data_IF_430239250304
#
_entry.id   IF_430239250304
#
_cell.length_a   1.000
_cell.length_b   1.000
_cell.length_c   1.000
_cell.angle_alpha   90.00
_cell.angle_beta   90.00
_cell.angle_gamma   90.00
#
_symmetry.space_group_name_H-M   'P 1'
#
loop_
_entity.id
_entity.type
_entity.pdbx_description
1 polymer ?
#
# COMPACT_ATOMS: atom_id res chain seq x y z
N UNK A 1 -58.54 -32.93 20.60
CA UNK A 1 -57.20 -32.84 20.97
C UNK A 1 -56.95 -33.30 22.08
N UNK A 2 -56.77 -34.88 21.73
CA UNK A 2 -55.83 -35.64 23.31
C UNK A 2 -54.97 -34.39 24.43
N UNK A 3 -54.89 -34.60 25.28
CA UNK A 3 -54.26 -34.30 26.41
C UNK A 3 -52.94 -34.64 26.13
N UNK A 4 -52.54 -35.82 25.67
CA UNK A 4 -51.13 -36.47 25.28
C UNK A 4 -49.84 -35.27 24.20
N UNK A 5 -51.22 -34.82 23.24
CA UNK A 5 -50.40 -33.54 22.15
C UNK A 5 -50.20 -32.45 22.70
N UNK A 6 -51.15 -32.22 23.80
CA UNK A 6 -50.75 -30.69 24.41
C UNK A 6 -49.36 -30.95 24.85
N UNK A 7 -49.22 -31.72 25.97
CA UNK A 7 -48.27 -32.21 26.92
C UNK A 7 -46.94 -32.22 25.93
N UNK A 8 -46.58 -32.67 24.87
CA UNK A 8 -45.54 -32.62 23.76
C UNK A 8 -45.11 -31.49 23.50
N UNK A 9 -45.90 -30.76 22.86
CA UNK A 9 -45.60 -29.33 22.32
C UNK A 9 -45.44 -28.53 23.39
N UNK A 10 -45.96 -28.65 24.55
CA UNK A 10 -45.69 -27.86 25.72
C UNK A 10 -43.76 -28.18 26.50
N UNK A 11 -43.87 -29.64 25.97
CA UNK A 11 -42.21 -29.92 26.47
C UNK A 11 -41.04 -29.68 25.30
N UNK A 12 -41.60 -29.40 24.02
CA UNK A 12 -40.75 -28.97 22.98
C UNK A 12 -40.48 -27.53 23.17
N UNK A 13 -41.59 -26.38 23.07
CA UNK A 13 -41.29 -25.52 23.38
C UNK A 13 -40.58 -24.86 24.67
N UNK A 14 -40.67 -25.35 26.03
CA UNK A 14 -39.86 -25.56 27.15
C UNK A 14 -38.68 -25.52 26.70
N UNK A 15 -37.83 -26.56 26.15
CA UNK A 15 -36.31 -27.19 25.15
C UNK A 15 -36.44 -25.67 24.32
N UNK A 16 -36.92 -25.43 23.47
CA UNK A 16 -36.50 -24.09 22.49
C UNK A 16 -36.10 -22.32 23.39
N UNK A 17 -37.01 -22.57 24.42
CA UNK A 17 -36.56 -21.40 25.12
C UNK A 17 -35.80 -21.76 26.23
N UNK A 18 -34.60 -22.89 26.42
CA UNK A 18 -33.61 -22.71 27.95
C UNK A 18 -32.70 -22.55 26.33
N UNK A 19 -32.61 -23.46 24.92
CA UNK A 19 -31.48 -23.38 24.01
C UNK A 19 -31.35 -21.81 24.04
N UNK A 20 -32.66 -21.32 23.69
CA UNK A 20 -32.35 -19.48 23.64
C UNK A 20 -32.07 -18.96 25.20
N UNK A 21 -31.94 -19.25 25.66
CA UNK A 21 -31.81 -18.84 26.82
C UNK A 21 -30.43 -18.72 27.42
N UNK A 22 -29.67 -20.19 26.76
CA UNK A 22 -28.10 -20.62 27.06
C UNK A 22 -27.14 -19.59 25.94
N UNK A 23 -28.07 -19.23 25.05
CA UNK A 23 -27.00 -18.35 23.82
C UNK A 23 -27.03 -16.99 24.22
N UNK A 24 -27.34 -16.65 26.01
CA UNK A 24 -27.13 -15.14 25.83
C UNK A 24 -25.11 -15.20 26.43
N UNK A 25 -24.95 -14.71 25.51
CA UNK A 25 -23.03 -14.49 25.60
C UNK A 25 -23.36 -13.09 26.27
N UNK A 26 -22.80 -12.87 27.69
CA UNK A 26 -22.70 -11.82 28.21
C UNK A 26 -21.45 -10.95 28.11
N UNK A 27 -22.00 -10.06 26.81
CA UNK A 27 -20.98 -10.00 25.78
C UNK A 27 -20.28 -8.28 26.07
N UNK A 28 -19.24 -8.04 26.75
CA UNK A 28 -18.79 -6.46 27.27
C UNK A 28 -19.02 -5.60 26.07
N UNK A 29 -19.37 -4.35 25.90
CA UNK A 29 -19.99 -3.79 24.70
C UNK A 29 -18.69 -3.37 24.17
N UNK A 30 -17.43 -3.39 24.98
CA UNK A 30 -16.11 -2.92 24.02
C UNK A 30 -15.64 -4.25 23.24
N UNK A 31 -16.10 -5.46 23.36
CA UNK A 31 -15.13 -6.69 22.55
C UNK A 31 -15.28 -6.29 21.46
N UNK A 32 -16.47 -5.65 20.29
CA UNK A 32 -16.58 -5.42 19.45
C UNK A 32 -15.19 -4.65 18.46
N UNK A 33 -15.68 -3.15 19.50
CA UNK A 33 -14.78 -2.77 19.03
C UNK A 33 -12.95 -2.95 19.03
N UNK A 34 -12.71 -3.70 19.96
CA UNK A 34 -11.76 -3.76 19.90
C UNK A 34 -11.18 -4.89 18.97
N UNK A 35 -12.47 -5.98 18.62
CA UNK A 35 -12.13 -6.73 17.91
C UNK A 35 -11.51 -5.93 16.09
N UNK A 36 -12.62 -4.86 15.92
CA UNK A 36 -12.54 -4.06 14.84
C UNK A 36 -11.32 -3.03 14.87
N UNK A 37 -10.71 -2.33 16.02
CA UNK A 37 -9.76 -1.76 15.63
C UNK A 37 -8.74 -2.39 15.99
N UNK A 38 -8.38 -3.72 15.89
CA UNK A 38 -7.01 -4.83 15.94
C UNK A 38 -7.27 -4.90 14.55
N UNK A 39 -8.27 -5.47 13.75
CA UNK A 39 -8.58 -5.58 12.22
C UNK A 39 -7.98 -4.58 11.29
N UNK A 40 -8.96 -3.10 11.86
CA UNK A 40 -8.45 -2.39 10.46
C UNK A 40 -7.43 -1.52 10.53
N UNK A 41 -6.39 -1.66 12.29
CA UNK A 41 -5.06 -1.58 11.73
C UNK A 41 -4.12 -2.34 10.74
N UNK A 42 -4.49 -3.59 10.93
CA UNK A 42 -4.29 -4.68 10.06
C UNK A 42 -4.21 -4.30 8.03
N UNK A 43 -5.32 -4.10 8.32
CA UNK A 43 -5.94 -3.66 7.15
C UNK A 43 -5.57 -2.33 6.42
N UNK A 44 -4.88 -1.33 7.15
CA UNK A 44 -4.35 -0.19 6.89
C UNK A 44 -3.25 -0.81 7.08
N UNK A 45 -2.59 -1.23 7.49
CA UNK A 45 -0.59 -1.93 6.88
C UNK A 45 -1.07 -2.87 5.54
N UNK A 46 -2.02 -3.56 5.07
CA UNK A 46 -2.35 -4.10 4.29
C UNK A 46 -2.47 -3.80 2.86
N UNK A 47 -3.28 -2.49 3.41
CA UNK A 47 -3.81 -1.49 1.79
C UNK A 47 -3.15 -0.55 1.79
N UNK A 48 -3.03 0.22 2.51
CA UNK A 48 -1.99 1.32 2.74
C UNK A 48 -0.50 1.39 2.46
N UNK A 49 0.14 0.76 3.36
CA UNK A 49 0.97 0.74 3.51
C UNK A 49 1.88 0.01 2.26
N UNK A 50 1.26 -1.25 1.84
CA UNK A 50 1.73 -1.65 1.39
C UNK A 50 1.10 -1.91 -0.58
N UNK A 51 0.29 -0.92 -0.47
CA UNK A 51 0.33 -0.28 -2.24
C UNK A 51 1.15 1.23 -2.14
N UNK A 52 1.61 2.08 -1.19
CA UNK A 52 2.61 2.94 -1.64
C UNK A 52 3.66 1.79 -2.19
N UNK A 53 4.42 0.04 -1.07
CA UNK A 53 5.06 -0.01 -1.88
C UNK A 53 5.61 -0.73 -3.05
N UNK A 54 3.92 -0.81 -4.16
CA UNK A 54 3.87 -1.26 -5.03
C UNK A 54 4.00 0.25 -6.20
N UNK A 55 3.34 1.50 -5.48
CA UNK A 55 3.39 2.60 -6.37
C UNK A 55 4.77 3.15 -6.16
N UNK A 56 5.79 3.14 -5.37
CA UNK A 56 6.90 3.50 -5.09
C UNK A 56 7.44 2.56 -6.43
N UNK A 57 7.30 1.97 -7.16
CA UNK A 57 7.89 1.21 -8.52
C UNK A 57 8.00 2.10 -9.48
N UNK A 58 5.95 2.48 -9.73
CA UNK A 58 5.37 2.96 -10.89
C UNK A 58 5.51 4.78 -11.01
N UNK A 59 5.88 5.01 -9.54
CA UNK A 59 6.34 6.72 -9.49
C UNK A 59 7.54 7.00 -10.05
N UNK A 60 8.89 6.13 -9.73
CA UNK A 60 9.79 6.22 -9.74
C UNK A 60 10.11 5.79 -11.46
N UNK A 61 9.40 5.08 -12.20
CA UNK A 61 9.63 4.88 -13.67
C UNK A 61 8.58 6.24 -14.04
N UNK A 62 7.87 6.76 -13.72
CA UNK A 62 6.85 7.92 -14.71
C UNK A 62 7.54 8.89 -14.41
N UNK A 63 8.23 9.45 -13.29
CA UNK A 63 9.27 11.09 -13.15
C UNK A 63 10.23 10.66 -13.98
N UNK A 64 11.06 9.86 -14.15
CA UNK A 64 12.91 9.83 -14.36
C UNK A 64 12.06 9.97 -16.60
N UNK A 65 11.53 8.94 -16.48
CA UNK A 65 10.94 9.03 -17.78
C UNK A 65 10.08 9.88 -18.52
N UNK A 66 9.28 10.67 -17.78
CA UNK A 66 8.72 12.01 -18.07
C UNK A 66 9.44 13.41 -17.83
N UNK A 67 10.81 13.42 -16.75
CA UNK A 67 11.58 14.71 -16.84
C UNK A 67 12.94 14.77 -17.65
N UNK A 68 12.76 14.32 -19.09
CA UNK A 68 14.22 14.56 -19.81
C UNK A 68 14.93 15.89 -19.25
N UNK A 69 16.04 15.53 -18.72
CA UNK A 69 16.74 16.28 -17.39
C UNK A 69 17.31 16.04 -16.13
N UNK A 70 16.78 14.87 -15.59
CA UNK A 70 16.88 14.34 -14.65
C UNK A 70 18.31 13.74 -14.09
N UNK A 71 18.56 12.95 -14.89
CA UNK A 71 19.74 12.73 -15.20
C UNK A 71 20.85 13.51 -15.30
N UNK A 72 20.57 14.63 -16.52
CA UNK A 72 22.07 15.59 -16.06
C UNK A 72 21.89 16.54 -14.79
N UNK A 73 20.96 16.44 -13.92
CA UNK A 73 20.78 17.36 -12.62
C UNK A 73 21.29 16.54 -11.88
N UNK A 74 21.13 15.04 -11.62
CA UNK A 74 22.27 14.05 -10.70
C UNK A 74 23.51 14.27 -11.09
N UNK A 75 24.22 14.20 -12.36
CA UNK A 75 25.41 14.35 -12.80
C UNK A 75 25.97 15.51 -12.38
N UNK A 76 25.15 16.77 -12.30
CA UNK A 76 25.47 17.48 -12.18
C UNK A 76 25.81 17.76 -10.78
N UNK A 77 25.24 17.73 -9.68
CA UNK A 77 25.04 17.32 -8.18
C UNK A 77 26.14 16.63 -7.91
N UNK A 78 26.53 15.12 -8.88
CA UNK A 78 27.64 14.25 -8.36
C UNK A 78 29.31 15.00 -8.90
N UNK A 79 28.60 15.81 -10.12
CA UNK A 79 30.45 16.47 -10.38
C UNK A 79 30.25 17.66 -9.60
N UNK A 80 30.00 18.53 -8.71
CA UNK A 80 30.17 19.34 -7.98
C UNK A 80 30.63 18.86 -6.65
N UNK A 81 29.87 17.75 -5.62
CA UNK A 81 30.06 17.02 -5.07
C UNK A 81 31.50 16.36 -4.92
N UNK A 82 31.94 15.68 -6.36
CA UNK A 82 32.88 15.37 -6.60
C UNK A 82 34.39 16.03 -6.56
N UNK A 83 33.82 16.77 -7.36
CA UNK A 83 35.02 18.00 -7.63
C UNK A 83 35.53 18.76 -6.41
N UNK A 84 34.40 18.85 -5.48
CA UNK A 84 34.63 19.34 -3.42
C UNK A 84 35.37 18.16 -3.26
N UNK A 85 35.40 17.05 -3.30
CA UNK A 85 35.94 16.09 -2.43
C UNK A 85 37.29 15.64 -3.23
N UNK A 86 37.71 16.13 -4.30
CA UNK A 86 38.97 16.09 -5.05
C UNK A 86 39.03 13.91 -5.72
N UNK A 87 37.55 14.00 -5.97
CA UNK A 87 37.36 12.56 -6.76
C UNK A 87 37.37 12.96 -8.03
N UNK A 88 37.19 11.54 -9.12
CA UNK A 88 38.05 11.47 -10.70
C UNK A 88 36.08 12.25 -11.53
N UNK A 89 36.26 12.97 -12.21
CA UNK A 89 35.07 13.79 -12.30
C UNK A 89 34.87 13.46 -14.23
N UNK A 90 36.09 12.96 -14.95
CA UNK A 90 36.48 12.28 -16.07
C UNK A 90 35.09 11.29 -16.82
N UNK A 91 34.75 10.69 -16.12
CA UNK A 91 33.61 9.73 -16.69
C UNK A 91 31.92 10.78 -16.64
N UNK A 92 31.73 11.52 -15.64
CA UNK A 92 30.70 12.51 -15.61
C UNK A 92 30.67 12.90 -15.91
N UNK A 93 31.85 14.25 -16.58
CA UNK A 93 31.90 14.90 -18.12
C UNK A 93 31.77 14.37 -19.36
N UNK A 94 32.37 13.12 -19.41
CA UNK A 94 31.96 12.14 -20.58
C UNK A 94 30.57 11.55 -21.03
N UNK A 95 30.00 11.27 -19.28
CA UNK A 95 28.27 11.06 -19.84
C UNK A 95 27.78 11.87 -20.35
N UNK A 96 27.78 13.58 -19.48
CA UNK A 96 26.88 14.68 -19.30
C UNK A 96 27.33 15.28 -21.36
N UNK A 97 28.61 14.65 -21.70
CA UNK A 97 28.37 14.66 -23.62
C UNK A 97 27.78 14.40 -24.31
N UNK A 98 27.49 12.80 -23.87
CA UNK A 98 26.56 12.20 -24.58
C UNK A 98 25.58 12.34 -24.68
N UNK A 99 25.03 12.88 -23.53
CA UNK A 99 23.59 13.51 -23.67
C UNK A 99 23.13 14.60 -23.90
N UNK A 100 24.24 15.45 -24.16
CA UNK A 100 24.01 16.51 -25.26
C UNK A 100 24.03 16.22 -26.81
N UNK A 101 24.48 15.49 -26.78
CA UNK A 101 24.97 15.04 -28.40
C UNK A 101 23.20 13.93 -28.77
N UNK A 102 22.84 13.15 -27.69
CA UNK A 102 21.61 12.59 -27.86
C UNK A 102 20.24 13.43 -28.20
N UNK A 103 20.52 15.20 -26.98
CA UNK A 103 19.42 15.51 -27.49
C UNK A 103 19.03 16.70 -28.81
N UNK A 104 20.94 17.12 -29.33
CA UNK A 104 20.61 17.54 -30.65
C UNK A 104 20.49 16.55 -31.57
N UNK A 105 20.99 15.43 -31.49
CA UNK A 105 20.21 14.49 -32.69
C UNK A 105 18.73 14.25 -32.51
N UNK A 106 18.08 14.32 -31.45
CA UNK A 106 16.95 14.05 -30.95
C UNK A 106 15.91 15.53 -31.52
N UNK A 107 16.24 16.78 -31.73
CA UNK A 107 15.86 17.89 -32.33
C UNK A 107 16.09 17.69 -33.45
N UNK A 108 17.34 17.26 -34.20
CA UNK A 108 17.30 17.86 -35.49
C UNK A 108 16.55 16.96 -36.64
N UNK A 109 16.58 15.70 -35.49
CA UNK A 109 15.17 14.53 -36.65
C UNK A 109 13.74 14.96 -35.75
N UNK A 110 13.44 15.58 -35.85
CA UNK A 110 11.91 16.20 -35.15
C UNK A 110 11.50 17.21 -36.17
N UNK A 111 12.91 18.39 -36.83
CA UNK A 111 12.90 19.06 -37.73
C UNK A 111 12.72 18.94 -38.94
#
# INVERSE_FOLDING_TARGET
MNLSNSLLVWQQEKQLDLLSKKTKIDMPWYQPYSVIGSVTVFLIYFCLLREENDMDGELTKTLYERMKGLEKVQLLQSYQFNKEHGKSVVEIEKRLKEIEEQERQQATSVA
#
